data_IF_263669462636
#
_entry.id   IF_263669462636
#
_cell.length_a   1.000
_cell.length_b   1.000
_cell.length_c   1.000
_cell.angle_alpha   90.00
_cell.angle_beta   90.00
_cell.angle_gamma   90.00
#
_symmetry.space_group_name_H-M   'P 1'
#
loop_
_entity.id
_entity.type
_entity.pdbx_description
1 polymer ?
#
# COMPACT_ATOMS: atom_id res chain seq x y z
N UNK A 1 15.19 -31.95 -14.04
CA UNK A 1 15.41 -30.79 -14.38
C UNK A 1 14.58 -29.77 -13.95
N UNK A 2 14.13 -29.01 -13.04
CA UNK A 2 13.64 -27.73 -12.87
C UNK A 2 12.98 -27.19 -14.15
N UNK A 3 11.53 -26.89 -14.77
CA UNK A 3 11.30 -26.06 -15.69
C UNK A 3 11.59 -24.50 -16.35
N UNK A 4 12.79 -24.51 -17.15
CA UNK A 4 13.05 -23.22 -17.55
C UNK A 4 11.93 -22.14 -17.64
N UNK A 5 11.51 -20.80 -17.25
CA UNK A 5 10.84 -19.96 -17.05
C UNK A 5 10.79 -18.98 -18.70
N UNK A 6 12.16 -18.75 -19.24
CA UNK A 6 12.48 -18.49 -19.84
C UNK A 6 11.91 -18.22 -21.66
N UNK A 7 11.34 -17.30 -21.94
CA UNK A 7 10.59 -17.18 -23.34
C UNK A 7 9.12 -17.33 -22.82
N UNK A 8 8.44 -17.84 -21.83
CA UNK A 8 7.40 -17.64 -20.91
C UNK A 8 6.53 -16.78 -21.32
N UNK A 9 5.02 -17.28 -20.88
CA UNK A 9 3.89 -16.11 -20.77
C UNK A 9 4.57 -15.52 -19.51
N UNK A 10 5.16 -16.40 -18.23
CA UNK A 10 4.71 -16.53 -16.76
C UNK A 10 6.29 -15.81 -16.63
N UNK A 11 7.41 -15.78 -17.67
CA UNK A 11 8.36 -14.68 -17.05
C UNK A 11 7.76 -13.20 -17.48
N UNK A 12 7.32 -13.10 -18.75
CA UNK A 12 6.74 -11.69 -19.36
C UNK A 12 5.68 -11.38 -18.06
N UNK A 13 4.92 -11.80 -17.70
CA UNK A 13 4.33 -11.60 -16.63
C UNK A 13 5.08 -11.19 -14.98
N UNK A 14 5.76 -12.02 -15.07
CA UNK A 14 6.58 -12.14 -13.54
C UNK A 14 7.68 -10.48 -13.55
N UNK A 15 8.06 -10.05 -14.86
CA UNK A 15 8.35 -9.17 -15.18
C UNK A 15 7.65 -7.64 -14.82
N UNK A 16 6.83 -7.57 -15.53
CA UNK A 16 5.39 -6.47 -15.50
C UNK A 16 5.31 -6.68 -13.89
N UNK A 17 4.69 -7.51 -13.03
CA UNK A 17 4.90 -7.54 -11.35
C UNK A 17 5.83 -6.88 -11.28
N UNK A 18 6.68 -7.29 -11.20
CA UNK A 18 7.95 -6.23 -10.89
C UNK A 18 8.31 -5.07 -11.45
N UNK A 19 8.01 -4.79 -12.43
CA UNK A 19 7.90 -3.49 -12.74
C UNK A 19 6.75 -2.41 -12.32
N UNK A 20 5.52 -3.18 -12.14
CA UNK A 20 4.53 -2.80 -11.43
C UNK A 20 4.62 -2.54 -9.81
N UNK A 21 4.87 -3.33 -9.21
CA UNK A 21 5.38 -3.06 -7.95
C UNK A 21 6.09 -1.98 -7.72
N UNK A 22 7.69 -1.88 -8.20
CA UNK A 22 8.44 -0.76 -8.03
C UNK A 22 8.13 0.63 -8.85
N UNK A 23 7.22 0.92 -9.52
CA UNK A 23 6.41 1.63 -9.45
C UNK A 23 5.54 2.43 -8.77
N UNK A 24 4.91 1.67 -8.23
CA UNK A 24 4.13 1.83 -6.97
C UNK A 24 4.38 1.97 -5.84
N UNK A 25 5.37 1.30 -5.55
CA UNK A 25 6.61 1.71 -3.92
C UNK A 25 6.66 3.34 -4.57
N UNK A 26 7.33 3.51 -5.83
CA UNK A 26 7.89 5.04 -6.36
C UNK A 26 6.90 6.10 -5.62
N UNK A 27 5.62 5.21 -6.66
CA UNK A 27 3.89 6.42 -6.30
C UNK A 27 3.83 6.75 -4.81
N UNK A 28 3.60 5.66 -3.75
CA UNK A 28 2.86 5.79 -2.50
C UNK A 28 4.32 6.44 -1.94
N UNK A 29 5.94 6.49 -2.13
CA UNK A 29 6.49 7.33 -1.25
C UNK A 29 6.33 8.86 -1.60
N UNK A 30 6.18 9.60 -2.98
CA UNK A 30 5.49 10.76 -3.67
C UNK A 30 4.24 11.33 -2.84
N UNK A 31 3.32 10.00 -2.51
CA UNK A 31 1.62 10.57 -2.00
C UNK A 31 2.03 10.95 -0.45
N UNK A 32 3.10 10.22 -0.11
CA UNK A 32 3.42 9.59 1.47
C UNK A 32 3.80 11.52 1.47
N UNK A 33 4.68 12.03 0.71
CA UNK A 33 5.55 13.19 0.93
C UNK A 33 4.49 14.41 0.44
N UNK A 34 3.05 14.44 0.08
CA UNK A 34 1.90 15.03 -0.20
C UNK A 34 1.55 14.84 0.74
N UNK A 35 0.74 13.60 1.16
CA UNK A 35 0.06 13.43 2.78
C UNK A 35 0.90 14.21 3.97
N UNK A 36 1.76 13.78 4.11
CA UNK A 36 2.96 15.12 5.10
C UNK A 36 2.47 16.68 5.17
N UNK A 37 2.64 17.20 3.54
CA UNK A 37 2.31 18.50 3.37
C UNK A 37 0.66 18.87 4.01
N UNK A 38 0.05 18.08 3.99
CA UNK A 38 -1.16 18.26 4.04
C UNK A 38 -1.88 18.23 5.46
N UNK A 39 -1.05 17.81 6.23
CA UNK A 39 -0.77 17.62 7.80
C UNK A 39 -1.03 16.11 7.91
N UNK A 40 -1.61 15.16 6.93
CA UNK A 40 -2.12 13.75 7.68
C UNK A 40 -1.14 13.12 7.79
N UNK A 41 -0.13 13.06 8.96
CA UNK A 41 0.93 12.26 8.86
C UNK A 41 0.76 10.48 9.53
N UNK A 42 -0.81 10.29 10.24
CA UNK A 42 -0.99 8.53 9.36
C UNK A 42 -0.92 8.48 8.35
N UNK A 43 -1.88 9.24 7.96
CA UNK A 43 -1.89 8.45 5.62
C UNK A 43 -0.60 8.51 5.29
N UNK A 44 -0.01 9.51 5.57
CA UNK A 44 1.42 9.47 5.44
C UNK A 44 2.55 8.38 5.78
N UNK A 45 2.23 7.87 6.83
CA UNK A 45 3.03 6.40 7.59
C UNK A 45 2.76 5.27 6.52
N UNK A 46 0.82 5.25 6.34
CA UNK A 46 0.10 3.92 5.71
C UNK A 46 1.11 4.25 4.62
N UNK A 47 1.11 5.04 3.77
CA UNK A 47 2.13 5.03 2.21
C UNK A 47 3.09 4.39 2.19
N UNK A 48 3.88 4.96 3.19
CA UNK A 48 5.19 4.62 3.74
C UNK A 48 5.44 2.84 3.72
N UNK A 49 4.90 2.50 4.62
CA UNK A 49 4.22 1.25 4.93
C UNK A 49 4.35 0.43 3.81
N UNK A 50 2.95 0.95 3.05
CA UNK A 50 3.13 0.10 2.03
C UNK A 50 3.59 -0.24 1.05
N UNK A 51 4.53 1.65 0.79
CA UNK A 51 5.85 1.25 -0.33
C UNK A 51 6.48 0.29 0.18
N UNK A 52 7.22 0.31 1.32
CA UNK A 52 7.60 -1.02 1.67
C UNK A 52 7.73 -2.29 1.83
N UNK A 53 6.30 -2.45 1.63
CA UNK A 53 5.35 -3.89 1.38
C UNK A 53 5.41 -4.07 0.20
N UNK A 54 5.04 -3.28 -1.05
CA UNK A 54 5.65 -3.55 -2.37
C UNK A 54 7.00 -3.36 -3.20
N UNK A 55 8.07 -3.13 -2.32
CA UNK A 55 9.47 -3.70 -2.69
C UNK A 55 9.44 -4.91 -2.06
N UNK A 56 8.87 -5.77 -1.16
CA UNK A 56 9.20 -6.67 -1.10
C UNK A 56 8.16 -8.22 -2.13
N UNK A 57 7.46 -7.22 -2.72
CA UNK A 57 6.63 -8.15 -3.61
C UNK A 57 7.45 -8.06 -4.78
N UNK A 58 8.17 -7.20 -5.14
CA UNK A 58 8.63 -6.78 -6.49
C UNK A 58 9.81 -7.86 -6.20
N UNK A 59 10.38 -7.86 -4.76
CA UNK A 59 11.99 -8.73 -4.94
C UNK A 59 11.24 -10.17 -4.92
N UNK A 60 10.07 -10.23 -4.49
CA UNK A 60 9.32 -11.54 -4.64
C UNK A 60 9.13 -12.13 -6.22
N UNK A 61 8.69 -11.49 -7.00
CA UNK A 61 8.69 -11.49 -8.17
C UNK A 61 10.14 -11.48 -9.06
N UNK A 62 11.16 -10.76 -8.15
CA UNK A 62 12.22 -10.73 -9.22
C UNK A 62 13.17 -12.08 -8.67
N UNK A 63 12.91 -12.46 -7.45
CA UNK A 63 13.36 -14.01 -7.07
C UNK A 63 13.06 -15.38 -8.17
N UNK A 64 11.88 -15.21 -9.29
CA UNK A 64 11.60 -15.86 -9.88
C UNK A 64 12.37 -16.24 -11.07
N UNK A 65 13.21 -14.62 -11.65
CA UNK A 65 13.91 -14.32 -12.87
C UNK A 65 15.00 -15.09 -12.98
N UNK A 66 15.43 -15.87 -14.01
CA UNK A 66 16.35 -16.48 -14.34
C UNK A 66 17.55 -15.22 -15.06
N UNK A 67 17.50 -14.33 -15.28
CA UNK A 67 18.65 -13.03 -15.68
C UNK A 67 18.67 -12.73 -16.85
N UNK A 68 19.23 -12.34 -17.80
CA UNK A 68 19.34 -11.71 -19.05
C UNK A 68 18.77 -10.23 -18.67
N UNK A 69 18.26 -9.47 -20.19
CA UNK A 69 17.08 -8.94 -20.82
C UNK A 69 15.90 -9.49 -20.93
N UNK A 70 15.25 -8.94 -20.80
CA UNK A 70 13.66 -9.35 -21.63
C UNK A 70 13.10 -7.95 -21.42
N UNK A 71 12.48 -7.86 -22.84
CA UNK A 71 11.56 -6.77 -23.25
C UNK A 71 10.41 -6.84 -22.56
N UNK A 72 9.37 -5.85 -22.33
CA UNK A 72 8.11 -6.23 -21.59
C UNK A 72 7.77 -4.96 -22.52
N UNK A 73 5.89 -5.43 -23.12
CA UNK A 73 4.95 -4.50 -23.01
C UNK A 73 4.26 -4.45 -22.08
N UNK A 74 3.81 -3.28 -21.07
CA UNK A 74 2.82 -2.79 -20.22
C UNK A 74 2.26 -1.40 -20.20
N UNK A 75 1.46 -0.89 -19.69
CA UNK A 75 0.32 0.25 -18.83
C UNK A 75 0.92 0.33 -17.77
N UNK A 76 1.17 1.60 -17.24
CA UNK A 76 1.32 2.29 -15.76
C UNK A 76 0.98 3.36 -15.74
N UNK A 77 0.60 4.20 -14.45
CA UNK A 77 0.09 5.13 -14.10
C UNK A 77 1.19 6.09 -14.60
N UNK A 78 0.69 6.92 -15.46
CA UNK A 78 1.60 8.20 -15.78
C UNK A 78 1.16 9.68 -15.43
N UNK A 79 1.30 9.37 -13.55
CA UNK A 79 0.82 10.53 -13.17
C UNK A 79 -0.49 10.78 -12.72
N UNK A 80 -1.36 11.72 -11.87
CA UNK A 80 -0.01 12.71 -11.46
C UNK A 80 -0.05 12.58 -9.93
N UNK A 81 0.77 13.62 -9.13
CA UNK A 81 0.57 13.68 -7.73
C UNK A 81 -0.23 14.48 -7.24
N UNK A 82 -1.93 13.98 -6.78
CA UNK A 82 -2.99 15.30 -6.66
C UNK A 82 -2.95 15.26 -5.04
N UNK A 83 -3.65 15.79 -4.61
CA UNK A 83 -4.19 15.82 -3.08
C UNK A 83 -4.17 14.56 -2.34
N UNK A 84 -4.13 14.47 -0.79
CA UNK A 84 -4.07 13.37 -0.55
C UNK A 84 -5.59 12.31 -0.50
N UNK A 85 -6.89 12.73 -0.60
CA UNK A 85 -7.97 11.95 -1.13
C UNK A 85 -7.55 11.68 -2.93
N UNK A 86 -7.27 12.34 -3.31
CA UNK A 86 -7.05 12.20 -4.80
C UNK A 86 -6.02 10.85 -4.90
N UNK A 87 -5.17 10.70 -4.35
CA UNK A 87 -3.71 10.06 -4.07
C UNK A 87 -4.17 8.54 -3.59
N UNK A 88 -5.28 8.65 -2.21
CA UNK A 88 -5.81 7.46 -2.05
C UNK A 88 -6.87 6.58 -2.62
N UNK A 89 -7.32 7.44 -3.26
CA UNK A 89 -8.59 6.91 -4.61
C UNK A 89 -7.68 6.31 -5.36
N UNK A 90 -6.75 6.80 -6.42
CA UNK A 90 -5.46 6.33 -7.21
C UNK A 90 -4.65 4.99 -6.61
N UNK A 91 -4.48 5.06 -5.45
CA UNK A 91 -3.35 4.04 -4.74
C UNK A 91 -4.53 2.75 -4.53
N UNK A 92 -6.00 3.22 -4.26
CA UNK A 92 -7.18 2.34 -3.66
C UNK A 92 -7.46 1.24 -5.54
N UNK A 93 -7.27 2.73 -6.45
CA UNK A 93 -8.07 1.70 -7.80
C UNK A 93 -6.77 0.82 -8.37
N UNK A 94 -5.89 1.10 -8.15
CA UNK A 94 -4.61 0.40 -8.88
C UNK A 94 -4.40 -1.08 -7.67
N UNK A 95 -4.44 -0.75 -6.85
CA UNK A 95 -4.48 -2.51 -5.96
C UNK A 95 -5.93 -3.12 -5.91
N UNK A 96 -7.01 -2.57 -6.38
CA UNK A 96 -7.86 -3.14 -7.15
C UNK A 96 -7.65 -4.02 -8.31
N UNK A 97 -7.33 -3.07 -9.43
CA UNK A 97 -6.39 -3.79 -10.58
C UNK A 97 -5.61 -5.03 -10.34
N UNK A 98 -4.56 -4.93 -9.40
CA UNK A 98 -4.25 -6.02 -9.08
C UNK A 98 -4.52 -7.73 -8.63
N UNK A 99 -4.99 -6.90 -7.56
CA UNK A 99 -5.71 -8.22 -7.17
C UNK A 99 -7.08 -9.13 -7.06
N UNK A 100 -7.96 -7.82 -8.51
CA UNK A 100 -9.04 -8.08 -8.78
C UNK A 100 -9.21 -8.90 -10.53
N UNK A 101 -8.42 -8.39 -11.36
CA UNK A 101 -7.64 -8.71 -12.62
C UNK A 101 -6.49 -9.80 -12.93
N UNK A 102 -5.13 -8.59 -12.42
CA UNK A 102 -3.54 -8.82 -12.82
C UNK A 102 -3.35 -10.31 -12.33
N UNK A 103 -3.28 -10.15 -11.41
CA UNK A 103 -2.59 -11.30 -10.26
C UNK A 103 -3.29 -12.83 -10.30
N UNK A 104 -4.60 -12.61 -10.54
CA UNK A 104 -5.63 -13.96 -10.78
C UNK A 104 -5.26 -14.25 -12.69
N UNK A 105 -5.04 -13.44 -13.35
CA UNK A 105 -4.90 -14.27 -14.55
C UNK A 105 -3.23 -14.10 -14.94
N UNK A 106 -2.46 -13.52 -14.30
CA UNK A 106 -0.86 -14.24 -14.06
C UNK A 106 -1.38 -16.41 -13.47
N UNK A 107 -1.39 -15.79 -12.69
CA UNK A 107 -1.58 -16.91 -11.60
C UNK A 107 -2.06 -18.21 -12.47
N UNK A 108 -3.11 -17.90 -13.31
CA UNK A 108 -3.38 -18.70 -14.40
C UNK A 108 -2.93 -19.40 -15.28
N UNK A 109 -2.29 -18.22 -15.81
CA UNK A 109 -0.80 -18.31 -16.40
C UNK A 109 0.03 -19.25 -16.46
N UNK A 110 0.84 -18.45 -15.08
CA UNK A 110 2.16 -19.58 -14.31
C UNK A 110 1.38 -21.32 -13.94
N UNK A 111 -0.20 -21.72 -13.62
CA UNK A 111 -0.39 -22.58 -13.83
C UNK A 111 -0.77 -23.71 -14.96
N UNK A 112 -1.31 -22.85 -15.85
CA UNK A 112 -1.33 -23.71 -17.09
C UNK A 112 0.53 -23.82 -18.03
N UNK A 113 0.99 -23.16 -17.51
CA UNK A 113 2.50 -23.60 -17.83
C UNK A 113 3.55 -23.94 -17.12
N UNK A 114 2.62 -24.53 -16.09
CA UNK A 114 3.39 -25.50 -14.97
C UNK A 114 3.89 -25.24 -13.75
N UNK A 115 4.14 -23.60 -13.78
CA UNK A 115 4.58 -22.60 -12.61
C UNK A 115 4.24 -22.91 -11.82
N UNK A 116 4.01 -24.39 -10.63
CA UNK A 116 2.55 -23.98 -9.83
C UNK A 116 3.48 -22.86 -8.25
N UNK A 117 4.24 -22.80 -8.35
CA UNK A 117 5.23 -22.19 -7.01
C UNK A 117 5.14 -20.59 -7.14
N UNK A 118 4.92 -20.11 -8.69
CA UNK A 118 4.53 -18.77 -9.31
C UNK A 118 3.17 -18.61 -9.06
N UNK A 119 2.46 -19.22 -9.23
CA UNK A 119 0.59 -19.36 -9.67
C UNK A 119 -0.20 -19.40 -7.67
N UNK A 120 1.02 -19.90 -6.63
CA UNK A 120 0.78 -19.40 -5.44
C UNK A 120 1.01 -18.13 -4.93
N UNK A 121 2.04 -17.74 -5.65
CA UNK A 121 3.15 -16.69 -5.49
C UNK A 121 2.52 -15.40 -5.40
N UNK A 122 1.60 -15.24 -6.64
CA UNK A 122 0.36 -14.31 -7.42
C UNK A 122 -0.81 -14.31 -6.47
N UNK A 123 -1.02 -15.29 -6.16
CA UNK A 123 -2.62 -15.83 -5.13
C UNK A 123 -2.30 -15.10 -3.89
N UNK A 124 -1.06 -15.48 -3.39
CA UNK A 124 -1.09 -15.10 -2.12
C UNK A 124 -0.81 -13.45 -2.09
N UNK A 125 -0.09 -12.86 -3.26
CA UNK A 125 0.18 -11.49 -2.94
C UNK A 125 -0.91 -10.66 -3.72
N UNK A 126 -2.05 -11.51 -4.38
CA UNK A 126 -3.19 -10.82 -4.89
C UNK A 126 -4.55 -10.74 -3.33
N UNK A 127 -3.89 -11.39 -2.14
CA UNK A 127 -4.76 -11.20 -0.95
C UNK A 127 -4.13 -10.01 0.16
N UNK A 128 -3.43 -9.61 -0.23
CA UNK A 128 -2.23 -8.54 0.12
C UNK A 128 -2.72 -7.55 0.11
N UNK A 129 -2.84 -6.85 -1.89
CA UNK A 129 -3.56 -5.79 -2.37
C UNK A 129 -4.85 -5.71 -1.99
N UNK A 130 -5.61 -6.75 -2.04
CA UNK A 130 -7.43 -6.46 -1.19
C UNK A 130 -7.14 -5.90 -0.21
N UNK A 131 -6.27 -5.95 0.61
CA UNK A 131 -6.21 -5.30 2.18
C UNK A 131 -5.39 -4.29 1.81
N UNK A 132 -4.60 -4.11 1.37
CA UNK A 132 -3.90 -2.60 0.88
C UNK A 132 -5.36 -2.22 0.22
N UNK A 133 -5.93 -2.36 -0.74
CA UNK A 133 -6.94 -1.37 -1.58
C UNK A 133 -7.93 -0.85 -0.32
N UNK A 134 -8.43 -2.05 0.57
CA UNK A 134 -9.42 -1.96 1.62
C UNK A 134 -9.08 -0.96 2.58
N UNK A 135 -7.58 -0.46 3.14
CA UNK A 135 -6.95 0.27 4.05
C UNK A 135 -6.75 1.56 3.38
N UNK A 136 -6.95 1.62 1.76
CA UNK A 136 -6.69 3.03 1.28
C UNK A 136 -8.39 3.14 1.44
N UNK A 137 -9.45 3.13 0.94
CA UNK A 137 -10.90 3.16 0.60
C UNK A 137 -11.43 3.95 1.85
N UNK A 138 -11.30 2.81 3.49
CA UNK A 138 -11.42 3.07 4.77
C UNK A 138 -10.71 4.39 5.19
N UNK A 139 -9.04 5.15 4.84
CA UNK A 139 -8.83 6.49 5.37
C UNK A 139 -9.44 7.37 3.70
N UNK A 140 -9.74 7.17 3.09
CA UNK A 140 -10.01 7.80 2.15
C UNK A 140 -11.72 8.51 2.47
N UNK A 141 -12.95 7.28 2.68
CA UNK A 141 -14.38 7.82 3.63
C UNK A 141 -13.65 8.31 4.91
N UNK A 142 -12.69 8.09 5.67
CA UNK A 142 -12.48 8.88 6.81
C UNK A 142 -12.32 10.67 6.74
N UNK A 143 -11.96 10.43 5.60
CA UNK A 143 -11.10 12.03 4.68
C UNK A 143 -12.42 12.95 4.54
N UNK A 144 -13.21 12.08 3.56
CA UNK A 144 -14.61 12.79 2.84
C UNK A 144 -15.71 13.13 4.28
N UNK A 145 -15.50 12.01 5.08
CA UNK A 145 -16.36 12.33 6.22
C UNK A 145 -15.98 13.56 7.06
N UNK A 146 -14.82 13.91 7.15
CA UNK A 146 -14.19 15.22 8.07
C UNK A 146 -13.55 14.49 8.90
N UNK A 147 -13.45 12.76 9.18
CA UNK A 147 -13.02 12.22 10.49
C UNK A 147 -11.89 11.57 10.93
N UNK A 148 -10.98 12.30 9.99
CA UNK A 148 -9.38 12.11 10.16
C UNK A 148 -8.97 12.08 11.76
N UNK A 149 -9.27 13.32 12.16
CA UNK A 149 -8.89 14.24 13.65
C UNK A 149 -10.52 14.06 14.59
N UNK A 150 -11.25 13.92 14.01
CA UNK A 150 -12.71 13.90 14.94
C UNK A 150 -13.39 12.46 14.45
N UNK A 151 -14.28 12.06 15.83
CA UNK A 151 -14.60 10.15 15.61
C UNK A 151 -16.27 10.63 16.36
N UNK A 152 -16.96 9.70 15.90
CA UNK A 152 -18.38 9.85 16.70
C UNK A 152 -18.43 9.44 17.59
N UNK A 153 -17.19 8.35 17.92
CA UNK A 153 -17.43 8.33 19.57
C UNK A 153 -15.32 8.14 19.77
N UNK A 154 -15.12 8.31 21.17
CA UNK A 154 -14.18 8.20 22.26
C UNK A 154 -13.21 7.68 21.45
N UNK A 155 -12.08 8.09 21.20
CA UNK A 155 -11.66 7.14 21.05
C UNK A 155 -9.95 6.94 21.59
N UNK A 156 -8.76 6.59 21.82
CA UNK A 156 -7.42 7.04 22.09
C UNK A 156 -6.81 7.45 20.73
N UNK A 157 -5.56 8.51 20.73
CA UNK A 157 -5.23 9.33 20.01
C UNK A 157 -3.69 9.50 21.09
N UNK A 158 -2.85 8.81 20.51
CA UNK A 158 -1.66 8.58 20.30
C UNK A 158 -0.42 10.13 19.45
N UNK A 159 0.00 10.36 20.25
CA UNK A 159 1.15 11.52 19.48
C UNK A 159 2.72 10.71 18.83
N UNK A 160 2.46 10.62 17.88
CA UNK A 160 3.62 9.84 17.09
C UNK A 160 5.41 10.23 17.36
N UNK A 161 5.23 11.66 18.14
CA UNK A 161 6.30 12.07 18.25
C UNK A 161 6.50 12.13 20.09
N UNK A 162 5.89 11.84 20.77
CA UNK A 162 6.32 11.52 22.19
C UNK A 162 5.56 10.58 22.96
N UNK A 163 4.89 9.80 22.39
CA UNK A 163 3.79 8.79 22.73
C UNK A 163 3.06 9.14 23.76
N UNK A 164 2.48 10.41 24.16
CA UNK A 164 0.96 10.51 24.74
C UNK A 164 -0.07 10.21 24.38
N UNK A 165 -0.78 9.58 24.67
CA UNK A 165 -1.97 9.26 24.79
C UNK A 165 -3.14 10.09 25.41
N UNK A 166 -4.19 10.12 24.42
CA UNK A 166 -5.33 10.83 25.15
C UNK A 166 -6.60 10.79 24.57
N UNK A 167 -7.33 10.16 25.66
CA UNK A 167 -8.93 9.77 25.33
C UNK A 167 -10.38 10.68 24.71
N UNK A 168 -10.64 10.68 23.55
CA UNK A 168 -11.46 11.59 23.50
C UNK A 168 -12.16 11.29 21.82
N UNK A 169 -13.24 12.29 21.30
CA UNK A 169 -14.10 12.18 20.37
C UNK A 169 -13.59 12.77 19.33
N UNK A 170 -11.98 14.18 19.87
CA UNK A 170 -11.52 15.04 18.42
C UNK A 170 -9.82 15.13 19.74
N UNK A 171 -8.99 14.82 18.46
CA UNK A 171 -7.65 15.02 18.84
C UNK A 171 -7.49 16.52 19.01
N UNK A 172 -6.64 16.62 20.05
CA UNK A 172 -6.16 18.12 20.15
C UNK A 172 -5.39 19.12 19.33
N UNK A 173 -5.59 20.35 19.25
CA UNK A 173 -5.05 21.34 17.95
C UNK A 173 -3.09 20.96 18.03
N UNK A 174 -2.87 20.77 19.70
CA UNK A 174 -1.09 20.90 19.81
C UNK A 174 -1.39 19.11 20.96
N UNK A 175 -0.38 18.42 21.05
CA UNK A 175 0.15 17.85 22.07
C UNK A 175 0.37 18.15 23.09
N UNK A 176 -0.69 17.80 24.16
CA UNK A 176 -0.43 18.70 25.52
C UNK A 176 1.02 18.33 25.99
N UNK A 177 1.69 17.06 25.96
CA UNK A 177 2.78 17.10 26.22
C UNK A 177 4.11 17.37 25.70
N UNK A 178 4.20 17.75 24.60
CA UNK A 178 5.41 18.11 23.54
C UNK A 178 4.90 19.62 22.59
N UNK A 179 3.81 19.78 22.67
CA UNK A 179 3.19 20.65 21.53
C UNK A 179 3.38 20.68 20.07
N UNK A 180 3.78 19.21 19.52
CA UNK A 180 3.82 18.95 18.48
C UNK A 180 2.69 19.10 18.02
N UNK A 181 2.06 19.85 16.59
CA UNK A 181 0.51 19.82 15.63
C UNK A 181 -0.39 18.80 15.70
N UNK A 182 -1.46 18.92 15.43
CA UNK A 182 -2.97 17.78 15.54
C UNK A 182 -2.55 16.78 14.65
N UNK A 183 -1.82 17.27 13.56
CA UNK A 183 -1.31 16.20 12.78
C UNK A 183 -0.38 15.03 13.34
N UNK A 184 0.38 15.47 14.19
CA UNK A 184 1.02 14.08 14.49
C UNK A 184 0.23 13.27 15.83
N UNK A 185 -0.85 13.75 15.62
CA UNK A 185 -1.76 12.76 16.53
C UNK A 185 -2.62 11.48 16.04
N UNK A 186 -2.02 10.28 15.94
CA UNK A 186 -3.00 9.24 15.53
C UNK A 186 -3.83 8.28 16.03
N UNK A 187 -5.29 8.36 15.39
CA UNK A 187 -5.89 7.26 16.47
C UNK A 187 -5.17 6.09 16.14
N UNK A 188 -5.41 5.37 17.22
CA UNK A 188 -5.30 3.87 17.57
C UNK A 188 -6.44 3.35 17.44
N UNK A 189 -6.70 2.36 16.58
CA UNK A 189 -8.16 1.47 16.34
C UNK A 189 -7.64 -0.02 17.61
N UNK A 190 -8.87 0.06 18.44
CA UNK A 190 -8.32 -1.40 19.06
C UNK A 190 -8.42 -2.92 18.16
N UNK A 191 -8.26 -2.30 16.72
CA UNK A 191 -7.94 -3.52 15.81
C UNK A 191 -6.01 -3.82 15.87
N UNK A 192 -5.88 -5.13 15.85
CA UNK A 192 -4.28 -5.25 16.14
C UNK A 192 -3.50 -4.81 14.83
N UNK A 193 -4.66 -4.63 13.62
CA UNK A 193 -3.95 -4.35 12.09
C UNK A 193 -3.93 -3.11 11.95
N UNK A 194 -4.77 -1.75 12.64
CA UNK A 194 -4.52 -0.22 13.23
C UNK A 194 -3.24 0.39 13.47
N UNK A 195 -3.19 -0.89 14.58
CA UNK A 195 -1.92 -0.08 16.15
C UNK A 195 -0.40 -0.55 15.75
N UNK A 196 -0.37 -1.19 14.24
CA UNK A 196 1.04 -1.30 13.80
C UNK A 196 1.75 -0.15 12.98
N UNK A 197 1.61 0.95 13.33
CA UNK A 197 2.15 2.69 13.25
C UNK A 197 3.23 2.73 14.43
N UNK A 198 3.41 1.71 15.52
CA UNK A 198 5.01 1.95 15.80
C UNK A 198 6.10 0.99 15.94
N UNK A 199 6.84 1.34 15.31
CA UNK A 199 8.32 0.88 14.91
C UNK A 199 8.55 1.79 14.06
#
# INVERSE_FOLDING_TARGET
MEKSIKGTRTEQNLLKSFAGESQARSRYTFFASQAKKEGYEQIAGVFMETAEQEKEHAKRFFKFLEGGMVEITASYPAGVIGNTMQNLAAAADGENEEWADLYPEFAKVAEEEGFKQIAVAFKMIATVEAEHEKRYRKLLANMEAGQVFEKDEAILWQCRNCGYVFEGKKAPQKCPACEHPQACLLYTSPSPRDGLLSR
#
